data_IF_423720385023
#
_entry.id   IF_423720385023
#
_cell.length_a   1.000
_cell.length_b   1.000
_cell.length_c   1.000
_cell.angle_alpha   90.00
_cell.angle_beta   90.00
_cell.angle_gamma   90.00
#
_symmetry.space_group_name_H-M   'P 1'
#
loop_
_entity.id
_entity.type
_entity.pdbx_description
1 polymer ?
#
# COMPACT_ATOMS: atom_id res chain seq x y z
N UNK A 1 14.41 -11.55 -11.30
CA UNK A 1 13.63 -10.35 -11.78
C UNK A 1 14.86 -9.10 -12.22
N UNK A 2 14.66 -8.70 -13.26
CA UNK A 2 16.02 -7.86 -13.81
C UNK A 2 15.56 -6.42 -13.41
N UNK A 3 16.64 -5.67 -12.52
CA UNK A 3 17.27 -4.51 -12.22
C UNK A 3 15.75 -3.26 -12.44
N UNK A 4 15.46 -3.49 -13.95
CA UNK A 4 14.92 -2.57 -14.36
C UNK A 4 12.87 -2.52 -13.72
N UNK A 5 12.75 -3.84 -13.65
CA UNK A 5 11.29 -4.14 -13.70
C UNK A 5 11.07 -3.85 -11.74
N UNK A 6 12.35 -4.42 -11.27
CA UNK A 6 12.25 -4.07 -9.95
C UNK A 6 12.00 -3.00 -9.38
N UNK A 7 13.17 -1.29 -9.79
CA UNK A 7 12.80 -0.43 -10.17
C UNK A 7 11.41 -0.04 -10.40
N UNK A 8 10.25 -0.53 -11.28
CA UNK A 8 9.42 0.17 -11.90
C UNK A 8 8.25 -0.54 -10.56
N UNK A 9 8.56 -1.51 -10.25
CA UNK A 9 7.45 -1.71 -9.08
C UNK A 9 7.66 -1.31 -7.46
N UNK A 10 8.97 -0.62 -7.25
CA UNK A 10 9.35 -0.02 -6.59
C UNK A 10 8.73 1.30 -7.25
N UNK A 11 8.45 1.98 -7.77
CA UNK A 11 8.15 3.28 -8.10
C UNK A 11 6.83 3.12 -8.20
N UNK A 12 5.70 1.92 -8.71
CA UNK A 12 4.99 1.94 -8.70
C UNK A 12 4.06 2.14 -7.28
N UNK A 13 4.46 1.36 -6.56
CA UNK A 13 4.49 1.35 -5.05
C UNK A 13 4.60 2.83 -4.45
N UNK A 14 5.72 3.99 -4.52
CA UNK A 14 5.84 4.49 -4.11
C UNK A 14 4.49 5.49 -4.50
N UNK A 15 4.40 5.74 -5.81
CA UNK A 15 3.21 6.35 -6.32
C UNK A 15 2.02 6.26 -5.95
N UNK A 16 1.55 4.74 -5.69
CA UNK A 16 0.52 4.38 -4.85
C UNK A 16 0.39 4.89 -3.67
N UNK A 17 1.32 4.44 -2.70
CA UNK A 17 1.48 5.09 -1.03
C UNK A 17 1.17 6.38 -1.08
N UNK A 18 1.61 7.27 -2.22
CA UNK A 18 1.57 8.84 -2.21
C UNK A 18 0.14 9.23 -2.18
N UNK A 19 -0.47 8.85 -3.79
CA UNK A 19 -1.89 8.80 -4.09
C UNK A 19 -2.87 8.07 -2.78
N UNK A 20 -2.64 7.50 -1.98
CA UNK A 20 -3.54 6.91 -1.24
C UNK A 20 -3.32 8.12 0.09
N UNK A 21 -2.14 8.07 0.44
CA UNK A 21 -2.02 9.43 1.81
C UNK A 21 -2.89 10.87 1.37
N UNK A 22 -2.44 11.32 0.01
CA UNK A 22 -2.75 12.46 -0.70
C UNK A 22 -4.79 12.23 0.00
N UNK A 23 -4.67 11.81 -0.63
CA UNK A 23 -6.86 10.89 -0.61
C UNK A 23 -6.63 10.96 0.72
N UNK A 24 -6.05 9.85 1.89
CA UNK A 24 -6.87 9.80 2.83
C UNK A 24 -6.77 11.38 3.68
N UNK A 25 -6.03 12.21 3.95
CA UNK A 25 -6.04 14.08 3.98
C UNK A 25 -7.38 14.70 3.41
N UNK A 26 -8.20 14.28 2.71
CA UNK A 26 -9.30 14.89 2.14
C UNK A 26 -10.64 13.71 2.41
N UNK A 27 -11.01 12.95 3.22
CA UNK A 27 -11.28 12.07 3.51
C UNK A 27 -12.25 12.58 5.14
N UNK A 28 -13.44 12.82 5.15
CA UNK A 28 -13.89 13.42 6.39
C UNK A 28 -13.77 12.13 7.65
N UNK A 29 -14.43 10.95 6.88
CA UNK A 29 -14.92 9.34 7.86
C UNK A 29 -13.82 9.39 8.45
N UNK A 30 -13.51 8.74 9.73
CA UNK A 30 -12.77 8.79 10.90
C UNK A 30 -12.36 6.91 10.44
N UNK A 31 -13.70 6.39 10.24
CA UNK A 31 -13.41 4.59 9.87
C UNK A 31 -12.84 4.43 8.94
N UNK A 32 -13.15 5.29 7.68
CA UNK A 32 -12.39 5.15 6.34
C UNK A 32 -11.03 5.42 6.49
N UNK A 33 -10.64 6.77 6.94
CA UNK A 33 -9.00 7.27 7.11
C UNK A 33 -8.58 5.82 7.75
N UNK A 34 -8.80 5.58 8.87
CA UNK A 34 -8.56 4.42 9.78
C UNK A 34 -7.89 3.08 8.54
N UNK A 35 -8.84 2.96 7.98
CA UNK A 35 -9.06 1.79 6.97
C UNK A 35 -7.72 2.04 6.06
N UNK A 36 -7.53 3.32 5.61
CA UNK A 36 -6.90 3.46 4.55
C UNK A 36 -5.26 3.78 4.92
N UNK A 37 -4.96 4.49 6.57
CA UNK A 37 -4.04 3.74 7.26
C UNK A 37 -3.58 2.43 7.42
N UNK A 38 -4.28 1.18 7.15
CA UNK A 38 -3.93 -0.25 7.60
C UNK A 38 -3.89 -0.58 6.01
N UNK A 39 -3.89 -0.50 4.61
CA UNK A 39 -3.86 0.01 4.10
C UNK A 39 -2.82 0.21 3.32
N UNK A 40 -2.10 1.48 3.78
CA UNK A 40 -0.70 1.88 3.57
C UNK A 40 0.37 1.65 4.42
N UNK A 41 0.09 0.93 5.67
CA UNK A 41 1.00 0.09 6.11
C UNK A 41 1.49 -1.06 5.63
N UNK A 42 0.29 -2.22 4.78
CA UNK A 42 0.57 -3.23 4.33
C UNK A 42 1.03 -2.90 3.17
N UNK A 43 1.17 -1.88 2.30
CA UNK A 43 1.49 -1.53 0.71
C UNK A 43 3.02 -0.94 1.63
N UNK A 44 3.06 -1.10 2.40
CA UNK A 44 4.52 -0.04 3.02
C UNK A 44 5.68 -1.59 3.50
N UNK A 45 4.67 -2.47 4.30
CA UNK A 45 5.67 -3.80 4.16
C UNK A 45 5.49 -4.15 2.92
N UNK A 46 5.02 -4.55 1.61
CA UNK A 46 4.90 -5.03 0.68
C UNK A 46 6.17 -4.48 -0.06
N UNK A 47 6.33 -2.84 -0.23
CA UNK A 47 7.24 -2.07 -1.04
C UNK A 47 8.65 -2.88 -0.06
N UNK A 48 8.56 -2.61 0.86
CA UNK A 48 10.06 -2.99 1.67
C UNK A 48 10.50 -4.56 1.72
N UNK A 49 9.61 -5.70 0.97
CA UNK A 49 9.85 -6.94 0.96
C UNK A 49 9.98 -6.90 -0.77
N UNK A 50 9.11 -6.36 -1.31
CA UNK A 50 9.28 -6.91 -3.13
C UNK A 50 10.05 -6.87 -3.85
N UNK A 51 11.42 -5.91 -3.88
CA UNK A 51 12.68 -5.89 -4.45
C UNK A 51 13.08 -7.36 -4.41
N UNK A 52 13.05 -8.04 -3.04
CA UNK A 52 13.85 -9.28 -2.73
C UNK A 52 13.35 -10.68 -3.58
N UNK A 53 12.26 -10.42 -4.07
CA UNK A 53 11.18 -12.02 -4.95
C UNK A 53 11.92 -11.74 -6.29
N UNK A 54 12.15 -13.26 -7.08
CA UNK A 54 12.25 -13.01 -8.69
C UNK A 54 10.86 -13.66 -8.81
N UNK A 55 9.92 -13.94 -8.18
CA UNK A 55 8.62 -14.23 -8.31
C UNK A 55 7.67 -13.49 -7.69
N UNK A 56 6.57 -13.55 -8.33
CA UNK A 56 5.15 -12.83 -7.94
C UNK A 56 4.89 -11.38 -8.44
N UNK A 57 5.73 -11.47 -9.68
CA UNK A 57 5.29 -10.14 -10.20
C UNK A 57 4.23 -9.65 -11.01
N UNK A 58 3.56 -10.94 -11.36
CA UNK A 58 2.43 -10.80 -12.24
C UNK A 58 0.92 -10.64 -11.28
N UNK A 59 1.41 -10.88 -9.70
CA UNK A 59 0.44 -10.83 -8.53
C UNK A 59 0.84 -8.84 -8.14
N UNK A 60 1.85 -8.50 -7.95
CA UNK A 60 2.57 -7.42 -8.14
C UNK A 60 2.12 -6.28 -9.29
N UNK A 61 1.97 -6.44 -10.35
CA UNK A 61 1.36 -6.12 -11.71
C UNK A 61 0.17 -5.58 -11.57
N UNK A 62 -0.79 -6.91 -11.18
CA UNK A 62 -2.21 -7.07 -10.97
C UNK A 62 -2.73 -5.97 -9.94
N UNK A 63 -1.85 -6.03 -8.73
CA UNK A 63 -2.39 -5.37 -7.91
C UNK A 63 -2.47 -3.65 -7.93
N UNK A 64 -0.64 -3.36 -8.77
CA UNK A 64 -0.44 -1.99 -8.92
C UNK A 64 -1.15 -1.37 -10.05
N UNK A 65 -1.13 -2.00 -11.56
CA UNK A 65 -1.98 -1.79 -12.55
C UNK A 65 -3.37 -2.13 -12.92
N UNK A 66 -4.23 -2.36 -11.70
CA UNK A 66 -5.98 -2.92 -11.90
C UNK A 66 -6.36 -2.71 -10.17
N UNK A 67 -5.54 -3.53 -9.33
CA UNK A 67 -6.85 -2.99 -8.10
C UNK A 67 -6.25 -1.88 -7.58
N UNK A 68 -5.11 -0.88 -7.32
CA UNK A 68 -4.65 0.11 -7.04
C UNK A 68 -5.58 1.07 -7.71
N UNK A 69 -5.38 1.40 -8.69
CA UNK A 69 -6.39 2.58 -9.64
C UNK A 69 -8.38 2.24 -9.20
N UNK A 70 -8.56 0.90 -9.24
CA UNK A 70 -9.69 0.81 -9.24
C UNK A 70 -9.64 1.54 -7.89
N UNK A 71 -9.10 1.17 -6.74
CA UNK A 71 -9.54 1.29 -5.37
C UNK A 71 -9.67 2.94 -5.15
N UNK A 72 -8.58 3.82 -6.01
CA UNK A 72 -8.67 5.02 -6.10
C UNK A 72 -10.26 6.00 -6.49
N UNK A 73 -10.55 4.90 -7.59
CA UNK A 73 -11.50 5.55 -8.86
C UNK A 73 -12.82 5.44 -7.27
N UNK A 74 -12.72 4.23 -6.62
CA UNK A 74 -13.74 4.55 -5.52
C UNK A 74 -13.84 5.19 -4.31
N UNK A 75 -12.48 5.42 -4.33
CA UNK A 75 -12.28 6.33 -2.70
C UNK A 75 -12.89 7.76 -3.55
N UNK A 76 -12.17 8.02 -4.56
CA UNK A 76 -12.93 9.39 -4.95
C UNK A 76 -14.03 9.68 -5.17
N UNK A 77 -14.90 8.60 -5.69
CA UNK A 77 -16.51 8.83 -5.65
C UNK A 77 -17.01 8.85 -4.58
N UNK A 78 -16.14 7.92 -3.13
CA UNK A 78 -17.17 8.48 -1.62
C UNK A 78 -16.65 9.65 -1.37
N UNK A 79 -15.48 10.46 -1.48
CA UNK A 79 -15.14 11.12 -0.84
C UNK A 79 -16.14 12.83 -1.69
N UNK A 80 -15.98 12.37 -3.07
CA UNK A 80 -17.58 13.59 -3.55
C UNK A 80 -18.78 13.51 -3.07
N UNK A 81 -19.08 12.20 -2.88
CA UNK A 81 -20.59 11.94 -2.19
C UNK A 81 -20.75 12.34 -0.83
N UNK A 82 -19.11 12.15 0.05
CA UNK A 82 -19.10 12.76 1.39
C UNK A 82 -19.39 14.57 1.24
N UNK A 83 -19.08 15.26 0.21
CA UNK A 83 -18.59 16.17 -0.07
C UNK A 83 -20.11 17.39 -0.09
N UNK A 84 -20.54 16.58 -1.12
CA UNK A 84 -21.83 17.53 -1.94
C UNK A 84 -23.27 17.26 -0.94
N UNK A 85 -22.96 15.90 0.17
CA UNK A 85 -24.25 15.92 1.17
C UNK A 85 -25.39 15.40 1.12
N UNK A 86 -25.40 14.32 0.25
CA UNK A 86 -26.21 13.41 -0.04
C UNK A 86 -26.79 12.77 1.45
N UNK A 87 -27.86 11.95 0.88
CA UNK A 87 -28.64 11.74 1.79
C UNK A 87 -28.22 10.60 2.63
N UNK A 88 -28.25 10.82 4.00
CA UNK A 88 -27.18 10.36 5.16
C UNK A 88 -27.47 8.92 5.01
N UNK A 89 -28.48 8.27 4.66
CA UNK A 89 -28.47 6.74 4.47
C UNK A 89 -27.80 5.92 3.13
N UNK A 90 -27.24 6.65 2.25
CA UNK A 90 -26.88 6.83 0.92
C UNK A 90 -25.58 6.63 1.27
N UNK A 91 -24.89 7.68 2.02
CA UNK A 91 -23.07 7.88 2.10
C UNK A 91 -22.78 6.44 2.83
N UNK A 92 -23.87 5.92 4.00
CA UNK A 92 -23.47 5.02 4.98
C UNK A 92 -23.84 3.84 4.57
N UNK A 93 -24.38 3.44 3.45
CA UNK A 93 -24.50 2.68 2.46
C UNK A 93 -23.41 2.14 1.50
N UNK A 94 -22.91 3.47 1.05
CA UNK A 94 -21.42 3.85 0.13
C UNK A 94 -20.22 3.04 1.02
N UNK A 95 -20.60 4.09 2.47
CA UNK A 95 -19.48 3.79 3.36
C UNK A 95 -18.78 2.31 3.43
N UNK A 96 -20.41 1.75 3.89
CA UNK A 96 -19.66 0.33 4.38
C UNK A 96 -19.44 -0.75 3.16
N UNK A 97 -19.76 -0.30 2.07
CA UNK A 97 -19.01 -1.24 0.71
C UNK A 97 -17.65 -0.60 0.67
N UNK A 98 -17.34 0.45 0.46
CA UNK A 98 -15.79 0.81 0.57
C UNK A 98 -15.26 0.17 1.67
N UNK A 99 -16.12 0.19 2.61
CA UNK A 99 -14.84 -0.32 3.85
C UNK A 99 -14.79 -1.86 3.60
N UNK A 100 -15.55 -2.78 3.19
CA UNK A 100 -15.32 -4.21 2.62
C UNK A 100 -14.36 -4.00 1.83
N UNK A 101 -14.58 -3.64 1.10
CA UNK A 101 -13.70 -2.95 0.17
C UNK A 101 -11.91 -3.35 0.51
N UNK A 102 -12.00 -2.37 1.06
CA UNK A 102 -10.93 -1.61 1.81
C UNK A 102 -10.15 -2.99 2.28
N UNK A 103 -11.07 -3.48 3.39
CA UNK A 103 -10.70 -5.15 3.86
C UNK A 103 -10.30 -5.34 2.83
N UNK A 104 -10.55 -6.29 1.95
CA UNK A 104 -10.38 -6.92 0.63
C UNK A 104 -9.07 -6.71 0.44
N UNK A 105 -8.55 -5.42 -0.06
CA UNK A 105 -7.40 -4.95 -0.17
C UNK A 105 -6.51 -5.01 0.64
N UNK A 106 -6.87 -5.12 1.64
CA UNK A 106 -5.49 -5.38 2.44
C UNK A 106 -5.37 -6.78 3.21
N UNK A 107 -6.28 -8.10 2.36
CA UNK A 107 -6.10 -9.02 2.43
C UNK A 107 -5.35 -9.32 1.06
N UNK A 108 -5.56 -9.13 0.27
CA UNK A 108 -4.78 -9.52 -1.16
C UNK A 108 -3.67 -9.03 -0.69
N UNK A 109 -3.36 -7.46 -0.55
CA UNK A 109 -2.21 -7.34 -0.41
C UNK A 109 -0.91 -8.41 0.83
N UNK A 110 -1.71 -8.59 1.86
CA UNK A 110 -1.15 -9.59 2.46
C UNK A 110 -1.04 -10.79 2.12
N UNK A 111 -2.01 -11.55 1.44
CA UNK A 111 -2.06 -12.33 0.70
C UNK A 111 -0.86 -12.78 -0.36
N UNK A 112 -0.24 -11.32 -1.11
CA UNK A 112 0.72 -11.67 -1.68
C UNK A 112 2.06 -11.64 -1.03
N UNK A 113 2.06 -10.93 0.31
CA UNK A 113 2.97 -11.49 1.21
C UNK A 113 3.30 -12.40 1.57
N UNK A 114 2.49 -13.60 1.36
CA UNK A 114 1.90 -14.62 2.08
C UNK A 114 2.62 -15.65 1.23
N UNK A 115 2.52 -15.51 -0.12
CA UNK A 115 2.37 -16.50 -1.25
C UNK A 115 3.92 -16.02 -1.52
N UNK A 116 4.13 -15.46 -1.34
CA UNK A 116 6.08 -15.17 -1.59
C UNK A 116 7.09 -16.12 -0.74
N UNK A 117 8.16 -16.71 -1.02
CA UNK A 117 8.84 -17.51 -0.16
C UNK A 117 9.13 -16.91 1.11
N UNK A 118 8.31 -17.88 2.70
CA UNK A 118 8.94 -16.96 3.34
C UNK A 118 10.14 -17.69 4.19
N UNK A 119 11.02 -18.24 3.42
CA UNK A 119 12.44 -18.62 3.62
C UNK A 119 13.07 -17.42 3.17
N UNK A 120 12.80 -16.97 2.16
CA UNK A 120 13.13 -15.53 1.32
C UNK A 120 13.32 -14.34 2.18
N UNK A 121 11.70 -14.22 2.59
CA UNK A 121 11.52 -13.19 3.17
C UNK A 121 11.68 -12.83 4.68
N UNK A 122 12.29 -14.21 5.67
CA UNK A 122 12.64 -13.69 6.50
C UNK A 122 14.32 -13.29 6.83
N UNK A 123 14.80 -14.11 5.93
CA UNK A 123 16.55 -14.04 5.40
C UNK A 123 16.47 -12.15 4.40
N UNK A 124 15.46 -11.58 4.22
CA UNK A 124 15.73 -10.57 3.54
C UNK A 124 14.95 -8.58 4.16
N UNK A 125 14.00 -9.34 5.31
CA UNK A 125 13.91 -8.52 5.86
C UNK A 125 14.84 -8.32 7.25
N UNK A 126 15.66 -9.38 7.50
CA UNK A 126 16.83 -9.56 8.27
C UNK A 126 18.04 -8.43 7.62
N UNK A 127 18.22 -8.41 5.93
CA UNK A 127 18.68 -7.72 5.50
C UNK A 127 18.52 -6.64 5.38
N UNK A 128 17.38 -6.05 5.26
CA UNK A 128 16.76 -4.80 4.47
C UNK A 128 17.36 -3.83 6.54
N UNK A 129 16.69 -5.17 7.29
CA UNK A 129 16.76 -4.12 8.23
C UNK A 129 18.27 -3.65 8.84
N UNK A 130 18.71 -4.51 8.55
CA UNK A 130 20.87 -4.57 8.50
C UNK A 130 21.08 -3.22 7.61
N UNK A 131 20.84 -3.39 6.89
CA UNK A 131 21.06 -2.43 5.73
C UNK A 131 20.60 -0.71 6.33
N UNK A 132 19.26 -0.64 6.65
CA UNK A 132 18.68 0.20 7.33
C UNK A 132 19.67 1.04 8.42
N UNK A 133 19.62 0.10 9.47
CA UNK A 133 20.73 0.29 10.93
C UNK A 133 22.66 0.47 10.43
N UNK A 134 23.03 0.18 9.12
CA UNK A 134 23.98 0.29 8.14
C UNK A 134 23.73 2.07 8.26
N UNK A 135 23.51 2.45 7.71
CA UNK A 135 22.88 3.61 6.83
C UNK A 135 22.40 4.87 7.97
N UNK A 136 22.01 4.32 9.32
CA UNK A 136 21.72 5.49 10.32
C UNK A 136 22.99 5.29 11.33
N UNK A 137 23.90 4.22 11.18
CA UNK A 137 24.78 4.29 11.95
C UNK A 137 25.57 5.16 10.58
N UNK A 138 26.20 5.10 10.12
CA UNK A 138 26.87 5.60 9.18
C UNK A 138 26.79 7.24 9.07
N UNK A 139 25.13 7.20 9.22
CA UNK A 139 25.02 8.74 9.47
C UNK A 139 25.06 9.50 10.82
N UNK A 140 25.31 8.90 11.60
CA UNK A 140 25.68 8.88 13.28
C UNK A 140 27.03 9.04 13.44
N UNK A 141 27.96 7.98 12.67
CA UNK A 141 29.49 8.57 12.82
C UNK A 141 29.98 8.75 11.63
N UNK A 142 29.35 9.57 10.62
CA UNK A 142 30.08 10.50 9.98
C UNK A 142 29.44 12.10 10.73
N UNK A 143 29.82 12.53 11.71
CA UNK A 143 29.92 13.86 12.05
C UNK A 143 30.94 14.75 11.22
N UNK A 144 30.48 15.99 10.13
CA UNK A 144 31.24 17.15 9.54
C UNK A 144 32.77 17.17 10.21
#
# INVERSE_FOLDING_TARGET
MNEELKEAHLQKSRDAIIQIYETQEKIRSREVRDKLDEVLRALKNLKDTQYLFDSGEKELDKLYDTYIPYFMLVIGNYQDLEAVGHDPAEVEDVRNKLLKALDTLIDAVNEINTILPQDEISDASAQAKAEKWKKEYDRLTKKP
#
